data_IF_913999658061
#
_entry.id   IF_913999658061
#
_cell.length_a   1.000
_cell.length_b   1.000
_cell.length_c   1.000
_cell.angle_alpha   90.00
_cell.angle_beta   90.00
_cell.angle_gamma   90.00
#
_symmetry.space_group_name_H-M   'P 1'
#
loop_
_entity.id
_entity.type
_entity.pdbx_description
1 polymer ?
#
# COMPACT_ATOMS: atom_id res chain seq x y z
N UNK A 1 -1.86 -11.46 -19.00
CA UNK A 1 -2.61 -10.44 -18.16
C UNK A 1 -2.15 -10.51 -16.71
N UNK A 2 -1.42 -9.64 -16.08
CA UNK A 2 -1.24 -10.05 -14.00
C UNK A 2 -2.90 -8.74 -13.97
N UNK A 3 -3.05 -9.35 -12.92
CA UNK A 3 -4.30 -8.78 -11.56
C UNK A 3 -3.61 -8.71 -10.86
N UNK A 4 -3.40 -7.42 -9.63
CA UNK A 4 -3.22 -7.29 -8.71
C UNK A 4 -4.24 -7.16 -7.72
N UNK A 5 -3.99 -7.96 -6.53
CA UNK A 5 -5.10 -8.19 -5.58
C UNK A 5 -4.90 -6.99 -4.49
N UNK A 6 -4.81 -6.04 -4.23
CA UNK A 6 -4.56 -5.36 -2.88
C UNK A 6 -5.48 -5.08 -2.00
N UNK A 7 -5.11 -5.90 -0.75
CA UNK A 7 -6.08 -5.66 0.43
C UNK A 7 -5.15 -6.55 1.57
N UNK A 8 -5.80 -6.38 2.46
CA UNK A 8 -5.33 -7.20 3.65
C UNK A 8 -5.55 -8.27 3.90
N UNK A 9 -5.11 -8.99 4.69
CA UNK A 9 -5.52 -10.60 4.82
C UNK A 9 -6.56 -11.16 5.93
N UNK A 10 -6.26 -9.76 7.12
CA UNK A 10 -7.57 -9.28 7.93
C UNK A 10 -8.59 -8.83 7.35
N UNK A 11 -9.12 -8.33 5.85
CA UNK A 11 -10.11 -8.39 5.89
C UNK A 11 -11.13 -9.10 5.05
N UNK A 12 -12.31 -9.79 5.29
CA UNK A 12 -12.88 -10.40 5.22
C UNK A 12 -13.75 -10.54 3.56
N UNK A 13 -13.51 -9.28 3.09
CA UNK A 13 -14.21 -8.26 1.54
C UNK A 13 -12.92 -9.41 0.78
N UNK A 14 -11.72 -8.97 1.55
CA UNK A 14 -10.49 -9.73 0.77
C UNK A 14 -10.73 -10.86 0.05
N UNK A 15 -11.41 -11.96 1.38
CA UNK A 15 -11.62 -13.28 1.09
C UNK A 15 -12.60 -13.63 0.26
N UNK A 16 -14.16 -12.94 0.23
CA UNK A 16 -15.08 -12.59 -0.54
C UNK A 16 -14.53 -12.06 -1.95
N UNK A 17 -13.94 -11.33 -2.24
CA UNK A 17 -13.19 -10.45 -3.38
C UNK A 17 -12.22 -11.93 -4.30
N UNK A 18 -11.63 -12.43 -3.31
CA UNK A 18 -10.98 -13.69 -3.91
C UNK A 18 -12.03 -14.64 -5.09
N UNK A 19 -12.80 -15.09 -4.49
CA UNK A 19 -14.14 -15.96 -4.70
C UNK A 19 -14.67 -15.58 -6.04
N UNK A 20 -15.09 -14.29 -5.88
CA UNK A 20 -15.46 -13.74 -6.99
C UNK A 20 -14.66 -13.47 -8.17
N UNK A 21 -13.34 -13.22 -7.87
CA UNK A 21 -12.45 -13.07 -8.91
C UNK A 21 -12.43 -14.32 -9.55
N UNK A 22 -12.29 -15.48 -8.79
CA UNK A 22 -11.80 -16.86 -9.23
C UNK A 22 -13.14 -17.15 -10.30
N UNK A 23 -14.49 -16.75 -9.89
CA UNK A 23 -15.89 -17.31 -10.31
C UNK A 23 -15.30 -16.29 -11.68
N UNK A 24 -15.06 -15.13 -11.52
CA UNK A 24 -14.70 -14.43 -13.16
C UNK A 24 -14.40 -14.84 -14.25
N UNK A 25 -12.81 -15.54 -13.52
CA UNK A 25 -12.02 -16.26 -14.18
C UNK A 25 -12.67 -17.62 -14.93
N UNK A 26 -13.32 -18.52 -14.11
CA UNK A 26 -13.75 -19.68 -14.91
C UNK A 26 -14.47 -19.68 -16.09
N UNK A 27 -14.99 -18.25 -16.68
CA UNK A 27 -15.95 -18.10 -17.89
C UNK A 27 -14.85 -16.86 -18.65
N UNK A 28 -13.59 -17.22 -18.13
CA UNK A 28 -13.05 -15.98 -18.78
C UNK A 28 -11.90 -16.71 -20.43
N UNK A 29 -12.93 -16.40 -21.31
CA UNK A 29 -12.16 -16.75 -22.70
C UNK A 29 -11.25 -15.74 -23.38
N UNK A 30 -10.23 -15.17 -22.66
CA UNK A 30 -9.30 -14.35 -23.53
C UNK A 30 -7.97 -15.34 -23.32
N UNK A 31 -7.61 -14.81 -24.54
CA UNK A 31 -6.20 -15.38 -25.06
C UNK A 31 -5.29 -15.22 -24.16
N UNK A 32 -5.31 -14.05 -23.05
CA UNK A 32 -3.98 -13.71 -22.21
C UNK A 32 -3.45 -14.94 -21.21
N UNK A 33 -2.73 -15.29 -21.03
CA UNK A 33 -2.32 -16.25 -19.23
C UNK A 33 -2.42 -15.31 -18.36
N UNK A 34 -3.43 -15.44 -17.49
CA UNK A 34 -3.48 -14.41 -16.18
C UNK A 34 -2.54 -14.98 -15.04
N UNK A 35 -2.37 -14.24 -14.39
CA UNK A 35 -1.06 -14.32 -13.78
C UNK A 35 -2.10 -13.20 -12.38
N UNK A 36 -2.08 -13.91 -11.34
CA UNK A 36 -2.83 -12.74 -9.98
C UNK A 36 -1.75 -12.94 -8.83
N UNK A 37 -1.78 -11.77 -8.62
CA UNK A 37 -0.19 -10.96 -7.57
C UNK A 37 -1.60 -10.63 -6.57
N UNK A 38 -0.63 -11.28 -4.69
CA UNK A 38 -1.31 -10.28 -3.95
C UNK A 38 0.09 -9.14 -3.28
N UNK A 39 -0.92 -7.87 -3.17
CA UNK A 39 -0.04 -7.10 -2.86
C UNK A 39 -0.53 -6.36 -1.02
N UNK A 40 0.50 -5.99 -0.47
CA UNK A 40 0.16 -5.84 0.23
C UNK A 40 -1.05 -4.41 0.68
N UNK A 41 -1.88 -4.40 1.56
CA UNK A 41 -2.19 -3.50 2.23
C UNK A 41 -2.55 -3.80 3.84
N UNK A 42 -2.56 -2.75 4.87
CA UNK A 42 -2.70 -2.70 5.85
C UNK A 42 -3.98 -2.22 6.23
N UNK A 43 -4.77 -2.93 7.14
CA UNK A 43 -6.39 -2.02 7.20
C UNK A 43 -5.97 -1.43 8.78
N UNK A 44 -5.54 -2.12 9.75
CA UNK A 44 -5.10 -2.11 11.10
C UNK A 44 -3.44 -1.63 10.90
N UNK A 45 -2.69 -0.55 10.64
CA UNK A 45 -1.30 -0.73 11.10
C UNK A 45 -0.74 -0.61 12.46
N UNK A 46 -1.35 -0.20 13.60
CA UNK A 46 -1.27 -0.09 14.52
C UNK A 46 -1.83 -1.41 15.74
N UNK A 47 -2.55 -2.71 15.02
CA UNK A 47 -2.46 -3.66 15.56
C UNK A 47 -1.68 -3.98 16.36
N UNK A 48 -1.58 -4.21 17.98
CA UNK A 48 -0.18 -5.17 18.47
C UNK A 48 0.15 -6.30 17.91
N UNK A 49 1.48 -6.70 18.56
CA UNK A 49 1.82 -7.95 18.09
C UNK A 49 1.84 -8.92 18.76
N UNK A 50 0.86 -9.09 20.18
CA UNK A 50 0.22 -10.00 20.44
C UNK A 50 -1.04 -9.59 20.27
N UNK A 51 -2.06 -11.01 19.36
CA UNK A 51 -3.57 -10.22 18.78
C UNK A 51 -4.44 -11.01 20.20
N UNK A 52 -5.39 -10.01 19.82
CA UNK A 52 -6.30 -9.70 20.91
C UNK A 52 -7.71 -10.19 20.41
N UNK A 53 -8.33 -10.67 21.72
CA UNK A 53 -9.85 -11.32 21.09
C UNK A 53 -10.73 -10.85 20.53
N UNK A 54 -11.36 -11.06 18.90
CA UNK A 54 -11.94 -9.46 18.67
C UNK A 54 -13.23 -9.42 18.99
N UNK A 55 -13.65 -10.18 19.65
CA UNK A 55 -14.87 -9.65 20.73
C UNK A 55 -15.09 -9.10 21.58
N UNK A 56 -13.56 -9.06 22.36
CA UNK A 56 -13.67 -7.73 22.74
C UNK A 56 -13.50 -6.23 22.41
N UNK A 57 -12.89 -6.57 21.45
CA UNK A 57 -12.21 -5.11 20.33
C UNK A 57 -14.26 -4.50 19.59
N UNK A 58 -14.63 -5.70 19.13
CA UNK A 58 -15.77 -5.30 18.61
C UNK A 58 -16.94 -4.67 19.78
N UNK A 59 -16.58 -4.57 21.13
CA UNK A 59 -17.23 -3.98 21.95
C UNK A 59 -17.09 -2.57 22.24
N UNK A 60 -15.76 -2.07 21.67
CA UNK A 60 -15.40 -0.93 21.96
C UNK A 60 -15.86 -0.04 21.14
N UNK A 61 -16.49 1.28 22.07
CA UNK A 61 -17.49 2.00 21.31
C UNK A 61 -16.84 2.78 20.16
N UNK A 62 -15.43 3.01 20.45
CA UNK A 62 -14.38 3.84 19.54
C UNK A 62 -14.80 3.30 17.85
N UNK A 63 -14.46 1.70 18.36
CA UNK A 63 -14.78 0.77 16.75
C UNK A 63 -15.59 0.59 16.45
N UNK A 64 -16.59 0.23 17.56
CA UNK A 64 -18.24 0.16 16.61
C UNK A 64 -18.67 1.32 15.76
N UNK A 65 -18.33 2.61 16.03
CA UNK A 65 -18.81 3.76 15.68
C UNK A 65 -17.68 3.80 14.05
N UNK A 66 -16.43 3.41 13.73
CA UNK A 66 -16.01 2.98 13.02
C UNK A 66 -16.21 2.08 12.26
N UNK A 67 -17.09 1.39 12.55
CA UNK A 67 -17.40 0.41 11.61
C UNK A 67 -19.07 0.81 11.19
N UNK A 68 -19.74 1.17 11.87
CA UNK A 68 -20.91 1.92 11.49
C UNK A 68 -20.21 3.25 9.96
N UNK A 69 -19.39 3.93 10.18
CA UNK A 69 -19.07 4.44 8.67
C UNK A 69 -19.02 3.64 7.84
N UNK A 70 -18.35 2.43 7.57
CA UNK A 70 -18.37 1.56 6.91
C UNK A 70 -19.62 0.46 6.35
N UNK A 71 -20.51 0.57 6.79
CA UNK A 71 -22.11 -0.07 6.85
C UNK A 71 -22.90 1.12 7.09
N UNK A 72 -23.16 2.25 6.69
CA UNK A 72 -23.83 3.15 7.42
C UNK A 72 -25.79 2.46 7.30
N UNK A 73 -26.17 2.42 8.39
CA UNK A 73 -27.47 2.21 8.78
C UNK A 73 -27.80 0.74 9.15
N UNK A 74 -26.52 -0.25 9.39
CA UNK A 74 -26.44 -1.40 10.10
C UNK A 74 -25.59 -1.17 11.51
N UNK A 75 -26.03 -1.89 12.39
CA UNK A 75 -25.05 -2.46 13.12
C UNK A 75 -23.66 -3.36 13.22
N UNK A 76 -22.93 -2.90 13.68
CA UNK A 76 -21.81 -4.08 13.38
C UNK A 76 -22.33 -5.58 13.46
N UNK A 77 -23.11 -5.77 14.43
CA UNK A 77 -24.07 -7.37 14.76
C UNK A 77 -24.84 -7.82 13.04
N UNK A 78 -25.59 -6.77 12.75
CA UNK A 78 -26.41 -6.98 11.68
C UNK A 78 -25.42 -7.23 10.38
N UNK A 79 -24.25 -6.40 10.39
CA UNK A 79 -23.58 -5.95 9.38
C UNK A 79 -22.76 -7.78 9.21
N UNK A 80 -22.31 -8.10 9.88
CA UNK A 80 -21.57 -9.06 10.84
C UNK A 80 -22.77 -10.42 9.97
N UNK A 81 -23.58 -10.87 10.47
CA UNK A 81 -24.62 -11.48 9.82
C UNK A 81 -24.50 -11.51 8.73
N UNK A 82 -24.77 -10.05 7.83
CA UNK A 82 -24.77 -9.91 6.26
C UNK A 82 -23.70 -10.45 5.68
N UNK A 83 -22.14 -10.28 5.92
CA UNK A 83 -21.17 -10.79 5.24
C UNK A 83 -20.66 -12.26 5.62
N UNK A 84 -21.15 -12.91 6.93
CA UNK A 84 -21.03 -13.62 6.70
C UNK A 84 -22.56 -15.22 5.83
N UNK A 85 -23.67 -14.61 5.25
CA UNK A 85 -24.26 -14.42 4.45
C UNK A 85 -23.72 -14.45 3.47
N UNK A 86 -23.05 -13.33 2.70
CA UNK A 86 -21.81 -13.05 1.62
C UNK A 86 -21.41 -14.33 1.35
N UNK A 87 -20.36 -14.80 2.25
CA UNK A 87 -19.16 -15.29 2.24
C UNK A 87 -19.85 -16.81 2.37
N UNK A 88 -20.73 -17.69 2.78
CA UNK A 88 -21.68 -18.76 2.45
C UNK A 88 -22.31 -18.76 1.11
N UNK A 89 -22.49 -18.02 0.20
CA UNK A 89 -22.98 -17.81 -1.27
C UNK A 89 -22.06 -17.36 -1.77
N UNK A 90 -20.83 -17.49 -1.46
CA UNK A 90 -19.40 -17.63 -2.32
C UNK A 90 -18.54 -18.50 -2.11
N UNK A 91 -19.55 -19.56 -1.49
CA UNK A 91 -18.62 -20.62 -0.99
C UNK A 91 -17.66 -20.76 0.01
N UNK A 92 -17.60 -20.34 0.92
CA UNK A 92 -16.49 -20.31 2.11
C UNK A 92 -17.25 -21.06 3.39
N UNK A 93 -18.75 -21.37 2.84
CA UNK A 93 -19.55 -22.22 4.22
C UNK A 93 -19.46 -21.46 5.32
N UNK A 94 -20.66 -22.35 6.17
CA UNK A 94 -21.56 -21.54 7.20
C UNK A 94 -20.74 -20.85 8.52
N UNK A 95 -19.36 -21.53 8.64
CA UNK A 95 -18.36 -20.91 9.51
C UNK A 95 -17.31 -19.98 9.27
N UNK A 96 -17.56 -18.50 9.86
CA UNK A 96 -17.12 -17.26 9.51
C UNK A 96 -17.25 -16.47 9.76
N UNK A 97 -15.77 -15.44 10.43
CA UNK A 97 -15.52 -14.67 11.24
C UNK A 97 -14.36 -15.01 11.93
N UNK A 98 -13.90 -13.45 12.00
CA UNK A 98 -12.28 -13.33 12.68
C UNK A 98 -12.36 -13.76 14.22
N UNK A 99 -11.76 -14.49 14.81
CA UNK A 99 -11.66 -14.31 16.12
C UNK A 99 -10.50 -13.72 17.39
N UNK A 100 -9.31 -12.72 16.14
CA UNK A 100 -8.42 -12.02 16.17
C UNK A 100 -8.06 -10.97 15.59
N UNK A 101 -7.97 -9.78 16.60
CA UNK A 101 -7.29 -8.79 15.64
C UNK A 101 -5.87 -9.25 16.26
N UNK A 102 -5.66 -9.78 15.40
CA UNK A 102 -4.17 -10.13 14.37
C UNK A 102 -3.51 -8.94 13.72
N UNK A 103 -2.16 -8.70 14.25
CA UNK A 103 -1.51 -7.82 13.44
C UNK A 103 -0.86 -8.81 12.07
N UNK A 104 -1.17 -8.35 11.06
CA UNK A 104 -1.07 -8.91 9.50
C UNK A 104 0.14 -8.36 9.04
N UNK A 105 1.40 -7.59 9.69
CA UNK A 105 2.67 -7.75 9.29
C UNK A 105 3.67 -9.13 8.57
N UNK A 106 3.63 -9.73 9.33
CA UNK A 106 4.29 -11.10 9.31
C UNK A 106 3.91 -11.54 7.99
N UNK A 107 2.35 -11.90 7.77
CA UNK A 107 1.20 -12.51 7.16
C UNK A 107 1.61 -11.72 5.91
N UNK A 108 1.66 -10.72 5.49
CA UNK A 108 1.99 -9.89 4.14
C UNK A 108 3.45 -10.19 4.09
N UNK A 109 4.86 -10.07 5.24
CA UNK A 109 6.06 -10.25 4.85
C UNK A 109 6.26 -11.67 3.74
N UNK A 110 5.38 -12.74 4.63
CA UNK A 110 5.46 -13.91 4.07
C UNK A 110 4.60 -14.08 2.86
N UNK A 111 3.52 -13.00 2.27
CA UNK A 111 3.23 -13.05 1.16
C UNK A 111 4.07 -12.74 -0.24
N UNK A 112 4.78 -11.64 0.59
CA UNK A 112 5.82 -10.96 -0.22
C UNK A 112 7.03 -11.26 -0.59
N UNK A 113 7.37 -12.35 0.75
CA UNK A 113 8.74 -13.42 0.08
C UNK A 113 8.15 -14.70 -0.51
N UNK A 114 6.97 -14.78 -0.60
CA UNK A 114 6.33 -16.16 -1.35
C UNK A 114 6.55 -15.78 -2.88
N UNK A 115 5.77 -15.11 -3.33
CA UNK A 115 5.91 -14.24 -4.40
C UNK A 115 7.27 -13.91 -5.30
N UNK A 116 8.57 -13.00 -4.61
CA UNK A 116 9.40 -13.16 -4.76
C UNK A 116 10.25 -14.38 -5.07
N UNK A 117 10.24 -15.43 -3.90
CA UNK A 117 10.54 -16.60 -4.32
C UNK A 117 10.45 -17.68 -4.96
N UNK A 118 8.88 -17.99 -4.86
CA UNK A 118 8.01 -18.93 -5.68
C UNK A 118 7.25 -18.40 -6.61
N UNK A 119 7.45 -17.55 -6.94
CA UNK A 119 5.94 -17.08 -7.96
C UNK A 119 4.48 -16.84 -7.81
N UNK A 120 3.45 -16.21 -8.35
CA UNK A 120 2.78 -15.93 -8.14
C UNK A 120 1.18 -17.28 -7.41
N UNK A 121 1.49 -18.57 -8.14
CA UNK A 121 0.93 -19.57 -7.78
C UNK A 121 1.42 -20.19 -6.04
N UNK A 122 2.54 -19.74 -5.54
CA UNK A 122 2.73 -20.16 -4.66
C UNK A 122 2.16 -18.78 -3.05
N UNK A 123 2.01 -17.77 -3.95
CA UNK A 123 1.88 -16.73 -3.06
C UNK A 123 -0.18 -16.59 -2.96
N UNK A 124 -0.51 -17.29 -3.57
CA UNK A 124 -1.86 -17.35 -3.70
C UNK A 124 -2.51 -18.53 -2.78
N UNK A 125 -1.47 -19.45 -2.68
CA UNK A 125 -1.91 -20.87 -2.01
C UNK A 125 -1.17 -20.39 -0.60
N UNK A 126 -0.34 -19.06 -0.51
CA UNK A 126 -0.34 -18.79 1.01
C UNK A 126 -1.51 -17.98 0.90
N UNK A 127 -1.50 -17.15 0.17
CA UNK A 127 -3.04 -16.11 0.39
C UNK A 127 -4.24 -16.58 0.93
N UNK A 128 -4.78 -17.79 0.19
CA UNK A 128 -5.63 -18.87 0.60
C UNK A 128 -5.75 -19.53 2.36
N UNK A 129 -4.33 -19.57 2.50
CA UNK A 129 -4.18 -20.58 3.82
C UNK A 129 -4.15 -19.42 4.54
N UNK A 130 -3.92 -18.22 4.57
CA UNK A 130 -3.94 -17.56 5.63
C UNK A 130 -5.03 -17.00 5.64
N UNK A 131 -5.68 -16.62 4.65
CA UNK A 131 -7.11 -16.08 5.33
C UNK A 131 -8.32 -17.44 5.61
N UNK A 132 -8.38 -18.57 5.40
CA UNK A 132 -8.69 -19.61 5.73
C UNK A 132 -8.49 -19.87 7.04
N UNK A 133 -6.82 -19.74 7.27
CA UNK A 133 -6.41 -19.82 9.32
C UNK A 133 -7.59 -18.79 10.01
N UNK A 134 -7.78 -17.12 9.40
CA UNK A 134 -7.98 -16.08 10.17
C UNK A 134 -9.74 -16.24 9.83
N UNK A 135 -10.19 -16.48 9.11
CA UNK A 135 -11.71 -16.47 8.86
C UNK A 135 -12.67 -17.51 9.44
N UNK A 136 -12.00 -19.18 9.29
CA UNK A 136 -12.65 -20.16 9.04
C UNK A 136 -12.11 -21.26 10.41
N UNK A 137 -10.96 -21.13 10.64
CA UNK A 137 -10.29 -22.26 11.43
C UNK A 137 -10.07 -21.11 13.30
N UNK A 138 -10.47 -19.89 12.63
CA UNK A 138 -10.29 -18.90 14.59
C UNK A 138 -8.38 -18.74 15.05
N UNK A 139 -7.88 -19.09 13.90
CA UNK A 139 -6.34 -19.25 14.35
C UNK A 139 -5.88 -17.66 14.42
N UNK A 140 -4.45 -17.48 14.96
CA UNK A 140 -4.12 -16.21 15.14
C UNK A 140 -2.62 -15.97 14.32
N UNK A 141 -3.04 -15.21 13.06
CA UNK A 141 -2.44 -15.33 11.82
C UNK A 141 -1.21 -14.35 12.24
N UNK A 142 -0.94 -13.86 13.44
CA UNK A 142 0.43 -13.13 13.59
C UNK A 142 1.86 -13.95 14.82
N UNK A 143 0.75 -14.89 15.53
CA UNK A 143 1.86 -15.82 15.60
C UNK A 143 2.52 -16.74 14.82
N UNK A 144 3.74 -16.89 14.98
CA UNK A 144 4.65 -17.47 14.07
C UNK A 144 4.50 -18.90 13.76
N UNK A 145 4.50 -19.72 14.82
CA UNK A 145 3.71 -21.23 14.47
C UNK A 145 2.73 -21.58 13.52
N UNK A 146 1.91 -20.46 13.63
CA UNK A 146 0.69 -20.60 12.21
C UNK A 146 1.30 -20.08 11.62
N UNK A 147 2.10 -18.92 11.19
CA UNK A 147 2.82 -18.86 9.88
C UNK A 147 3.50 -19.60 9.49
N UNK A 148 4.37 -20.14 10.30
CA UNK A 148 5.26 -21.83 10.04
C UNK A 148 4.46 -22.49 9.14
N UNK A 149 3.63 -23.34 9.97
CA UNK A 149 3.09 -24.36 9.60
C UNK A 149 2.21 -24.17 8.21
N UNK A 150 1.21 -22.56 8.09
CA UNK A 150 0.86 -22.31 6.60
C UNK A 150 2.04 -22.07 5.49
N UNK A 151 3.43 -21.73 5.47
CA UNK A 151 4.07 -21.47 4.72
C UNK A 151 4.12 -23.17 4.10
N UNK A 152 4.38 -23.87 5.13
CA UNK A 152 4.69 -25.71 4.76
C UNK A 152 3.68 -26.43 3.80
N UNK A 153 2.06 -25.62 4.56
CA UNK A 153 0.88 -26.13 4.07
C UNK A 153 0.88 -25.75 2.69
N UNK A 154 1.61 -24.37 2.07
CA UNK A 154 1.28 -23.95 0.78
C UNK A 154 2.08 -24.22 -0.02
N UNK A 155 3.36 -25.29 0.11
CA UNK A 155 4.15 -25.57 -0.21
C UNK A 155 5.26 -24.48 -0.60
N UNK A 156 5.57 -23.16 0.48
CA UNK A 156 6.42 -22.49 1.26
C UNK A 156 7.59 -22.86 2.14
N UNK A 157 7.91 -24.23 2.16
CA UNK A 157 8.69 -24.19 3.28
C UNK A 157 9.73 -23.81 3.87
N UNK A 158 10.62 -22.69 2.65
CA UNK A 158 11.22 -21.69 2.80
C UNK A 158 11.60 -20.95 3.76
N UNK A 159 10.14 -20.22 3.21
CA UNK A 159 9.11 -19.13 4.13
C UNK A 159 9.38 -19.17 5.58
N UNK A 160 9.29 -20.54 6.41
CA UNK A 160 9.45 -20.77 7.75
C UNK A 160 10.88 -20.36 7.89
N UNK A 161 12.29 -20.14 7.18
CA UNK A 161 13.50 -19.88 7.65
C UNK A 161 13.75 -18.48 7.35
N UNK A 162 13.04 -17.89 6.26
CA UNK A 162 12.94 -16.31 5.91
C UNK A 162 12.39 -15.48 7.07
N UNK A 163 11.37 -15.92 7.43
CA UNK A 163 10.65 -15.08 8.67
C UNK A 163 11.30 -15.12 9.71
N UNK A 164 12.51 -16.10 9.69
CA UNK A 164 13.37 -15.74 10.64
C UNK A 164 14.25 -14.72 11.64
N UNK A 165 14.56 -14.05 9.70
CA UNK A 165 15.27 -12.90 9.88
C UNK A 165 14.21 -11.99 8.99
N UNK A 166 14.92 -10.50 8.69
CA UNK A 166 14.78 -9.36 8.31
C UNK A 166 14.06 -9.51 6.53
N UNK A 167 14.07 -10.66 5.93
CA UNK A 167 13.84 -10.72 4.64
C UNK A 167 12.52 -10.33 4.35
N UNK A 168 12.36 -9.45 3.27
CA UNK A 168 11.40 -9.24 2.99
C UNK A 168 10.49 -7.87 3.64
N UNK A 169 11.45 -7.52 4.10
CA UNK A 169 11.19 -6.39 5.15
C UNK A 169 11.09 -4.65 4.27
N UNK A 170 12.25 -4.85 3.73
CA UNK A 170 12.50 -3.29 2.74
C UNK A 170 11.45 -3.53 1.34
N UNK A 171 11.51 -4.54 0.80
CA UNK A 171 10.39 -4.93 -0.26
C UNK A 171 8.89 -4.78 0.16
N UNK A 172 8.20 -5.51 1.28
CA UNK A 172 7.14 -4.96 1.81
C UNK A 172 7.10 -3.55 2.29
N UNK A 173 7.88 -2.66 2.60
CA UNK A 173 7.30 -1.66 2.93
C UNK A 173 7.86 -0.65 1.75
N UNK A 174 8.37 -1.14 0.62
CA UNK A 174 8.35 -0.78 -0.53
C UNK A 174 6.70 -0.47 -1.23
N UNK A 175 6.23 -1.86 -1.26
CA UNK A 175 4.79 -2.24 -1.66
C UNK A 175 3.69 -1.79 -0.99
N UNK A 176 3.87 -1.29 0.09
CA UNK A 176 2.88 -0.95 1.26
C UNK A 176 2.90 0.92 0.66
N UNK A 177 3.89 1.26 0.67
CA UNK A 177 3.99 2.74 0.18
C UNK A 177 3.43 2.87 -1.35
N UNK A 178 3.82 2.28 -1.99
CA UNK A 178 3.18 2.13 -3.44
C UNK A 178 1.54 2.02 -3.42
N UNK A 179 1.27 0.89 -2.88
CA UNK A 179 -0.17 1.01 -2.41
C UNK A 179 -0.97 2.58 -1.61
N UNK A 180 -0.69 2.96 -0.74
CA UNK A 180 -1.14 4.30 0.10
C UNK A 180 -0.66 5.55 -1.59
N UNK A 181 -0.13 5.64 -2.04
CA UNK A 181 0.66 6.21 -2.97
C UNK A 181 -0.63 6.71 -3.82
N UNK A 182 -1.34 4.71 -4.23
CA UNK A 182 -2.23 4.70 -5.39
C UNK A 182 -3.48 5.20 -4.94
N UNK A 183 -3.97 5.51 -3.23
CA UNK A 183 -5.16 5.77 -2.58
C UNK A 183 -5.97 4.67 -2.29
N UNK A 184 -5.27 3.09 -1.71
CA UNK A 184 -5.75 1.75 -1.97
C UNK A 184 -6.24 2.22 -0.47
N UNK A 185 -7.49 2.03 0.09
CA UNK A 185 -8.52 1.70 1.14
C UNK A 185 -9.08 0.80 1.10
N UNK A 186 -9.27 -0.12 0.32
CA UNK A 186 -10.32 -1.58 0.69
C UNK A 186 -9.75 -2.06 -0.28
N UNK A 187 -9.94 -3.84 -0.68
CA UNK A 187 -9.68 -4.71 -1.40
C UNK A 187 -9.55 -4.05 -2.86
N UNK A 188 -8.74 -4.39 -3.48
CA UNK A 188 -8.83 -3.36 -4.51
C UNK A 188 -8.12 -4.34 -5.74
N UNK A 189 -8.64 -4.44 -6.63
CA UNK A 189 -8.22 -5.12 -8.21
C UNK A 189 -7.49 -4.08 -8.99
N UNK A 190 -5.78 -4.38 -9.42
CA UNK A 190 -5.29 -3.59 -10.24
C UNK A 190 -5.03 -3.84 -11.33
N UNK A 191 -5.30 -4.00 -13.12
CA UNK A 191 -5.26 -4.14 -14.34
C UNK A 191 -4.20 -3.33 -15.13
N UNK A 192 -3.19 -3.16 -15.46
CA UNK A 192 -2.31 -1.66 -15.45
C UNK A 192 -2.20 -0.51 -15.26
N UNK A 193 -2.95 0.65 -15.47
CA UNK A 193 -3.50 1.45 -14.80
C UNK A 193 -4.50 1.93 -14.31
N UNK A 194 -5.70 0.56 -14.47
CA UNK A 194 -6.91 0.74 -14.15
C UNK A 194 -7.31 -0.20 -12.75
N UNK A 195 -8.17 0.60 -12.08
CA UNK A 195 -8.36 0.25 -10.68
C UNK A 195 -9.91 -0.29 -10.31
N UNK A 196 -10.35 -1.51 -9.57
CA UNK A 196 -11.79 -1.87 -9.33
C UNK A 196 -11.66 -1.82 -7.80
N UNK A 197 -12.18 -0.70 -7.13
CA UNK A 197 -11.78 -1.19 -5.97
C UNK A 197 -13.68 -1.91 -5.03
N UNK A 198 -13.23 -2.67 -4.16
CA UNK A 198 -13.84 -2.95 -3.25
C UNK A 198 -14.37 -4.56 -4.09
N UNK A 199 -14.82 -5.52 -3.45
CA UNK A 199 -15.03 -7.33 -3.82
C UNK A 199 -16.40 -6.91 -4.61
N UNK A 200 -16.37 -6.07 -5.95
CA UNK A 200 -17.28 -6.03 -6.79
C UNK A 200 -18.06 -7.98 -7.11
N UNK A 201 -19.22 -8.11 -7.97
CA UNK A 201 -19.96 -8.81 -8.83
C UNK A 201 -18.75 -9.36 -9.85
N UNK A 202 -18.79 -11.10 -9.54
CA UNK A 202 -18.03 -11.62 -10.59
C UNK A 202 -18.63 -11.02 -12.20
N UNK A 203 -19.43 -10.72 -12.28
CA UNK A 203 -19.89 -9.94 -13.80
C UNK A 203 -19.32 -8.69 -14.04
N UNK A 204 -19.19 -7.97 -12.84
CA UNK A 204 -18.55 -6.54 -12.83
C UNK A 204 -17.29 -6.55 -12.32
N UNK A 205 -16.82 -7.86 -12.08
CA UNK A 205 -15.18 -7.95 -12.65
C UNK A 205 -14.60 -8.41 -13.73
N UNK A 206 -15.65 -9.45 -14.69
CA UNK A 206 -15.29 -9.84 -16.03
C UNK A 206 -15.65 -8.81 -16.47
N UNK A 207 -15.90 -7.93 -16.68
CA UNK A 207 -16.34 -6.26 -17.34
C UNK A 207 -15.47 -5.13 -17.51
N UNK A 208 -14.77 -4.99 -16.15
CA UNK A 208 -13.50 -5.09 -15.67
C UNK A 208 -12.08 -5.27 -16.82
N UNK A 209 -11.63 -6.72 -16.79
CA UNK A 209 -10.87 -7.31 -17.33
C UNK A 209 -11.18 -7.74 -18.82
N UNK A 210 -12.59 -7.21 -19.29
CA UNK A 210 -12.16 -7.37 -20.66
C UNK A 210 -12.60 -5.86 -20.80
N UNK A 211 -12.49 -4.70 -20.32
CA UNK A 211 -12.18 -3.35 -20.72
C UNK A 211 -10.79 -3.68 -21.42
N UNK A 212 -10.50 -3.40 -22.44
CA UNK A 212 -9.14 -3.20 -22.53
C UNK A 212 -7.92 -2.40 -22.16
N UNK A 213 -6.80 -3.17 -21.67
CA UNK A 213 -6.27 -2.53 -20.63
C UNK A 213 -4.81 -2.64 -21.57
N UNK A 214 -4.00 -1.46 -21.57
CA UNK A 214 -2.95 -1.27 -22.08
C UNK A 214 -1.63 -1.41 -20.89
N UNK A 215 -0.85 -2.73 -20.96
CA UNK A 215 0.21 -2.87 -20.49
C UNK A 215 0.70 -1.51 -20.27
N UNK A 216 0.91 -0.70 -18.59
CA UNK A 216 1.79 0.37 -18.40
C UNK A 216 2.61 0.61 -18.85
N UNK A 217 2.92 1.60 -20.02
CA UNK A 217 4.27 1.81 -21.02
C UNK A 217 4.99 2.48 -19.86
N UNK A 218 4.74 3.08 -18.87
CA UNK A 218 5.57 4.08 -18.22
C UNK A 218 6.80 3.11 -17.30
N UNK A 219 7.88 3.92 -17.71
CA UNK A 219 8.60 2.79 -16.68
C UNK A 219 9.00 3.18 -15.06
N UNK A 220 9.32 2.00 -14.52
CA UNK A 220 9.48 1.90 -13.30
C UNK A 220 9.71 3.19 -12.45
N UNK A 221 10.63 3.87 -13.03
CA UNK A 221 11.32 4.63 -12.06
C UNK A 221 9.85 6.18 -11.94
N UNK A 222 9.66 5.95 -13.31
CA UNK A 222 8.64 7.42 -13.36
C UNK A 222 7.02 6.87 -12.76
N UNK A 223 6.58 5.54 -12.73
CA UNK A 223 5.86 5.41 -11.67
C UNK A 223 6.73 5.49 -9.94
N UNK A 224 7.30 5.23 -10.09
CA UNK A 224 7.92 5.48 -8.58
C UNK A 224 8.18 6.99 -8.54
N UNK A 225 8.58 7.71 -8.73
CA UNK A 225 8.47 9.12 -9.08
C UNK A 225 6.88 10.15 -8.63
N UNK A 226 6.15 9.40 -9.43
CA UNK A 226 4.72 9.70 -9.22
C UNK A 226 4.10 9.18 -7.94
N UNK A 227 4.67 8.28 -7.45
CA UNK A 227 3.94 7.31 -6.60
C UNK A 227 4.62 8.68 -5.20
N UNK A 228 5.81 8.74 -5.16
CA UNK A 228 6.55 9.79 -4.37
C UNK A 228 5.87 11.37 -3.90
N UNK A 229 5.62 11.75 -5.72
CA UNK A 229 4.81 12.91 -5.22
C UNK A 229 3.25 13.04 -4.70
N UNK A 230 2.39 11.79 -4.89
CA UNK A 230 1.09 11.36 -4.59
C UNK A 230 1.40 11.13 -2.59
N UNK A 231 2.31 10.02 -2.27
CA UNK A 231 2.98 10.40 -0.91
C UNK A 231 3.05 11.73 -0.30
N UNK A 232 3.98 12.53 -0.78
CA UNK A 232 4.18 13.89 -0.63
C UNK A 232 2.95 14.80 -0.15
N UNK A 233 1.80 14.79 -1.54
CA UNK A 233 0.91 15.60 -1.40
C UNK A 233 -0.56 15.14 -0.72
N UNK A 234 -0.38 13.37 0.00
CA UNK A 234 -0.79 13.02 1.17
C UNK A 234 0.20 13.17 2.36
N UNK A 235 0.88 14.27 2.93
CA UNK A 235 1.37 14.50 3.53
C UNK A 235 2.17 13.42 4.73
N UNK A 236 2.58 12.62 3.60
CA UNK A 236 4.42 11.44 3.94
C UNK A 236 5.18 11.63 3.29
N UNK A 237 5.83 12.56 4.19
CA UNK A 237 7.11 13.08 3.46
C UNK A 237 8.68 11.92 3.29
N UNK A 238 8.07 11.31 4.86
CA UNK A 238 9.15 10.17 5.16
C UNK A 238 8.71 8.95 3.64
N UNK A 239 7.46 8.57 3.27
CA UNK A 239 7.31 7.54 2.83
C UNK A 239 7.59 7.98 1.45
N UNK A 240 7.66 9.36 0.61
CA UNK A 240 8.32 9.90 -0.01
C UNK A 240 9.55 9.49 -0.40
N UNK A 241 10.17 9.93 0.40
CA UNK A 241 11.76 9.68 0.19
C UNK A 241 12.01 8.25 0.90
N UNK A 242 11.31 7.42 0.94
CA UNK A 242 11.77 6.02 0.69
C UNK A 242 11.37 5.81 -0.51
N UNK A 243 10.38 6.16 -1.40
CA UNK A 243 10.26 5.68 -2.66
C UNK A 243 11.42 6.55 -4.04
N UNK A 244 11.99 7.50 -3.07
CA UNK A 244 12.52 8.76 -3.64
C UNK A 244 13.95 7.87 -3.73
N UNK A 245 14.52 7.38 -2.76
CA UNK A 245 16.22 6.63 -2.12
C UNK A 245 16.60 6.04 -3.52
N UNK A 246 15.84 5.01 -3.98
CA UNK A 246 16.43 4.67 -5.64
C UNK A 246 17.00 5.28 -6.21
N UNK A 247 15.79 6.39 -6.51
CA UNK A 247 15.69 7.46 -7.90
C UNK A 247 16.98 8.38 -7.08
N UNK A 248 17.22 8.71 -6.14
CA UNK A 248 18.53 9.16 -5.95
C UNK A 248 19.63 8.71 -6.06
N UNK A 249 19.70 7.75 -6.02
CA UNK A 249 20.75 6.86 -6.48
C UNK A 249 21.32 6.84 -7.41
N UNK A 250 20.51 6.11 -8.48
CA UNK A 250 20.49 6.08 -10.26
C UNK A 250 20.24 7.34 -10.96
N UNK A 251 19.16 8.29 -10.66
CA UNK A 251 19.02 9.58 -11.03
C UNK A 251 19.21 10.52 -10.36
N UNK A 252 20.20 10.45 -9.63
CA UNK A 252 20.31 11.57 -8.54
C UNK A 252 20.63 12.99 -9.29
N UNK A 253 20.88 13.11 -10.89
CA UNK A 253 21.48 14.19 -11.63
C UNK A 253 20.09 14.84 -12.08
N UNK A 254 18.81 13.73 -12.26
CA UNK A 254 17.77 15.06 -12.72
C UNK A 254 16.86 15.70 -11.76
N UNK A 255 16.86 16.72 -12.22
CA UNK A 255 16.22 18.22 -11.84
C UNK A 255 14.83 17.05 -11.11
N UNK A 256 13.95 17.01 -11.68
CA UNK A 256 13.06 16.70 -10.79
C UNK A 256 12.92 15.85 -9.67
N UNK A 257 13.69 14.84 -10.03
CA UNK A 257 14.19 13.56 -8.91
C UNK A 257 14.83 14.69 -7.04
N UNK A 258 15.66 15.24 -7.69
CA UNK A 258 16.08 16.49 -6.97
C UNK A 258 15.14 17.32 -5.97
N UNK A 259 13.95 17.96 -6.61
CA UNK A 259 13.39 19.07 -6.67
C UNK A 259 12.54 18.16 -5.74
N UNK A 260 11.65 16.92 -5.85
CA UNK A 260 11.00 16.63 -5.09
C UNK A 260 11.33 16.16 -3.93
N UNK A 261 12.80 15.08 -3.83
CA UNK A 261 13.37 14.97 -2.70
C UNK A 261 13.60 15.86 -1.42
N UNK A 262 14.39 17.61 -2.41
CA UNK A 262 14.18 18.72 -1.84
C UNK A 262 12.88 19.21 -0.85
N UNK A 263 11.95 19.22 -1.49
CA UNK A 263 10.42 19.29 -1.04
C UNK A 263 10.11 18.13 0.27
N UNK A 264 10.29 16.79 0.30
CA UNK A 264 10.24 15.71 0.63
C UNK A 264 11.48 15.95 2.40
N UNK A 265 12.49 16.27 1.81
CA UNK A 265 13.71 16.96 3.03
C UNK A 265 13.03 18.21 4.12
N UNK A 266 12.28 18.65 3.46
CA UNK A 266 11.96 20.20 3.86
C UNK A 266 10.65 19.78 4.48
N UNK A 267 9.70 18.98 4.32
CA UNK A 267 8.69 18.59 4.84
C UNK A 267 8.96 18.01 5.99
N UNK A 268 9.75 17.22 6.08
CA UNK A 268 10.03 16.61 7.17
C UNK A 268 11.23 16.82 7.78
N UNK A 269 11.14 18.27 8.01
CA UNK A 269 12.12 18.95 8.84
C UNK A 269 13.67 18.60 8.76
N UNK A 270 14.23 17.87 7.27
CA UNK A 270 16.02 17.55 7.76
C UNK A 270 16.11 18.46 6.51
N UNK A 271 15.97 19.73 7.14
CA UNK A 271 16.53 21.36 6.35
C UNK A 271 18.50 21.01 5.91
N UNK A 272 19.05 20.95 6.66
CA UNK A 272 20.09 20.29 5.78
C UNK A 272 20.44 19.73 4.09
N UNK A 273 19.67 19.20 4.57
CA UNK A 273 19.27 17.75 3.31
C UNK A 273 18.89 18.11 2.04
N UNK A 274 17.62 19.17 2.69
CA UNK A 274 16.77 20.03 1.64
C UNK A 274 18.03 21.45 0.66
N UNK A 275 18.98 21.86 2.22
CA UNK A 275 19.30 22.84 1.32
C UNK A 275 20.71 22.76 0.32
N UNK A 276 21.10 21.44 0.74
CA UNK A 276 22.50 20.69 -0.52
C UNK A 276 21.83 20.64 -1.41
N UNK A 277 20.24 19.94 -1.89
CA UNK A 277 19.55 19.89 -2.97
C UNK A 277 19.30 21.22 -3.49
N UNK A 278 18.99 21.83 -3.00
CA UNK A 278 17.93 23.37 -3.58
C UNK A 278 19.03 24.40 -4.22
N UNK A 279 20.61 24.20 -3.28
CA UNK A 279 21.42 24.77 -3.81
C UNK A 279 22.26 24.78 -5.11
N UNK A 280 21.90 23.41 -5.28
CA UNK A 280 22.84 22.61 -6.80
C UNK A 280 21.70 23.20 -8.14
N UNK A 281 19.90 23.25 -7.39
CA UNK A 281 19.56 23.37 -8.48
C UNK A 281 19.09 24.75 -8.61
N UNK A 282 19.16 25.60 -7.84
CA UNK A 282 19.55 27.59 -7.76
C UNK A 282 20.81 27.44 -8.71
N UNK A 283 22.00 26.74 -8.62
CA UNK A 283 22.86 27.21 -9.22
C UNK A 283 22.81 26.84 -10.99
N UNK A 284 22.00 25.65 -11.09
CA UNK A 284 21.43 25.37 -12.63
C UNK A 284 20.50 26.08 -13.39
N UNK A 285 19.72 26.47 -12.33
CA UNK A 285 18.13 27.19 -13.25
C UNK A 285 18.21 28.15 -12.02
N UNK A 286 18.88 29.64 -11.90
CA UNK A 286 18.32 30.57 -11.12
C UNK A 286 17.50 31.41 -11.39
N UNK A 287 16.63 31.00 -12.44
CA UNK A 287 15.25 31.99 -12.69
C UNK A 287 13.88 30.83 -12.31
N UNK A 288 14.35 29.78 -11.84
CA UNK A 288 13.25 29.03 -10.96
C UNK A 288 13.04 29.35 -9.40
N UNK A 289 11.90 30.91 -9.85
CA UNK A 289 11.08 31.26 -8.82
C UNK A 289 10.46 30.28 -7.48
N UNK A 290 10.36 28.94 -7.77
CA UNK A 290 10.12 28.62 -6.65
C UNK A 290 11.07 27.75 -5.86
N UNK A 291 11.91 27.42 -6.53
CA UNK A 291 13.29 26.65 -5.89
C UNK A 291 13.72 27.69 -4.99
N UNK A 292 13.97 28.78 -6.02
CA UNK A 292 14.02 29.93 -4.65
C UNK A 292 13.41 30.27 -3.63
N UNK A 293 12.47 30.30 -3.78
CA UNK A 293 11.64 30.33 -2.55
C UNK A 293 11.21 29.42 -1.58
N UNK A 294 12.08 28.31 -2.11
CA UNK A 294 11.85 26.70 -1.17
C UNK A 294 13.50 26.94 -0.32
N UNK A 295 14.48 27.05 -1.11
CA UNK A 295 15.33 27.56 -0.99
C UNK A 295 15.74 28.51 0.50
N UNK A 296 14.75 29.49 0.12
CA UNK A 296 15.00 30.86 1.40
C UNK A 296 13.88 30.48 2.54
N UNK A 297 13.09 29.68 2.47
CA UNK A 297 12.00 29.67 3.36
C UNK A 297 13.29 28.34 4.31
N UNK A 298 14.00 27.56 4.02
CA UNK A 298 15.01 26.87 4.46
C UNK A 298 15.72 26.96 5.08
N UNK A 299 16.64 28.32 4.80
CA UNK A 299 17.05 28.96 4.90
C UNK A 299 16.39 29.49 6.43
N UNK A 300 15.92 30.17 6.15
CA UNK A 300 14.90 31.00 7.48
C UNK A 300 14.57 29.96 8.20
N UNK A 301 13.84 28.43 8.40
CA UNK A 301 13.55 27.49 9.42
C UNK A 301 15.45 27.22 9.50
N UNK A 302 16.22 27.01 9.37
CA UNK A 302 17.54 27.19 9.88
C UNK A 302 17.86 28.19 11.25
N UNK A 303 17.11 29.22 10.92
CA UNK A 303 17.49 30.30 11.45
C UNK A 303 17.95 31.60 10.77
N UNK A 304 18.34 31.98 9.55
CA UNK A 304 19.61 32.00 8.84
C UNK A 304 19.21 32.98 8.11
N UNK A 305 18.32 33.93 8.64
CA UNK A 305 17.44 35.41 7.93
C UNK A 305 18.00 35.95 7.14
N UNK A 306 19.35 36.25 7.23
CA UNK A 306 19.98 37.09 6.37
C UNK A 306 20.58 36.55 4.77
N UNK A 307 20.26 35.64 4.81
CA UNK A 307 20.81 34.44 3.56
C UNK A 307 19.45 34.32 2.98
N UNK A 308 18.45 34.01 3.86
CA UNK A 308 17.11 33.86 3.00
C UNK A 308 16.53 35.05 2.79
N UNK A 309 16.60 36.51 3.19
CA UNK A 309 15.88 37.10 2.69
C UNK A 309 16.57 37.67 1.36
N UNK A 310 17.94 37.54 0.87
CA UNK A 310 18.49 37.43 -0.32
C UNK A 310 17.59 36.43 -1.26
N UNK A 311 17.02 35.05 -0.78
CA UNK A 311 16.37 34.60 -2.23
C UNK A 311 15.48 34.96 -1.91
N UNK A 312 14.62 35.23 -0.53
CA UNK A 312 13.25 35.58 -0.89
C UNK A 312 12.88 37.24 -1.62
N UNK A 313 13.61 38.25 -1.71
CA UNK A 313 13.59 39.54 -1.76
C UNK A 313 13.54 39.13 -3.66
N UNK A 314 14.45 38.03 -4.13
CA UNK A 314 14.59 37.92 -5.42
C UNK A 314 13.26 37.04 -6.04
N UNK A 315 12.71 36.32 -5.53
CA UNK A 315 11.47 35.81 -5.38
C UNK A 315 10.54 36.21 -6.01
N UNK A 316 9.96 37.16 -5.05
CA UNK A 316 9.20 38.67 -4.83
C UNK A 316 9.26 39.33 -6.05
N UNK A 317 10.65 39.44 -6.55
CA UNK A 317 10.68 40.11 -7.92
C UNK A 317 10.46 39.26 -9.26
N UNK A 318 10.72 38.19 -9.27
CA UNK A 318 10.68 36.56 -10.37
C UNK A 318 8.52 36.45 -10.07
N UNK A 319 8.35 36.46 -9.50
CA UNK A 319 6.60 35.96 -8.73
C UNK A 319 6.04 36.10 -8.01
N UNK A 320 5.02 37.43 -7.60
CA UNK A 320 4.41 37.82 -6.70
C UNK A 320 3.77 37.16 -6.39
N UNK A 321 3.19 36.12 -6.83
CA UNK A 321 2.37 35.51 -6.38
C UNK A 321 2.89 34.15 -4.67
N UNK A 322 4.37 34.20 -4.50
CA UNK A 322 4.71 33.32 -3.32
C UNK A 322 5.32 34.70 -2.41
N UNK A 323 4.56 35.59 -2.05
CA UNK A 323 4.67 36.75 -0.94
C UNK A 323 3.89 36.39 -0.33
#
# INVERSE_FOLDING_TARGET
MRIEIWADVVCGWAYIGKRRLEKALESWDGDDAVEVVWRPYRIDPTAPDQAEPMDEILRDPIVDAALRQCAPGLSPAENQVRVSQVAAAVGLGPRWGAAWRANSHHAHRLLTLAYAEAGAAVQDAVAERLLRAHFIEARDISDRTVLDQIAVDAGFSAGVRLLAGSAGEELLRDQLLHGRAMGVTSPTFVVGDRRLAGAQAPEAIREFLAAGHAESTLPTEVRRLRHAEALLDRRDPLGALTLLAPLLADHGDDPNVRLLAARAYFASAQLGRAEQLLRILVDRSPGDAYVRHLLGRTLQRQGRATQAAAHLRLTAAMSPDYV
#
